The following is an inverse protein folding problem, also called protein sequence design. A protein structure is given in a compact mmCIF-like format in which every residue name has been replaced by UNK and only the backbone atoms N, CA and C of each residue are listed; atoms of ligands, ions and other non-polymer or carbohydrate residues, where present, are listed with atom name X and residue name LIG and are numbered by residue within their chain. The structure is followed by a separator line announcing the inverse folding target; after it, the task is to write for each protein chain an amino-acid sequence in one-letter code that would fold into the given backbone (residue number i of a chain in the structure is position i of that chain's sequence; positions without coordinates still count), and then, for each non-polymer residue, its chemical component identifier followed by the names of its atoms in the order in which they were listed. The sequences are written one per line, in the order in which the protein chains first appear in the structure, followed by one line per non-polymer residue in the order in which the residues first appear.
data_IF_133854070775
#
_entry.id   IF_133854070775
#
_cell.length_a   1.000
_cell.length_b   1.000
_cell.length_c   1.000
_cell.angle_alpha   90.00
_cell.angle_beta   90.00
_cell.angle_gamma   90.00
#
_symmetry.space_group_name_H-M   'P 1'
#
loop_
_entity.id
_entity.type
_entity.pdbx_description
1 polymer ?
#
# COMPACT_ATOMS: atom_id res chain seq x y z
N UNK A 1 11.19 11.73 23.89
CA UNK A 1 10.70 10.79 23.63
C UNK A 1 11.37 10.18 22.29
N UNK A 2 11.03 9.05 21.97
CA UNK A 2 11.91 8.27 21.28
C UNK A 2 10.76 8.65 20.12
N UNK A 3 11.61 8.95 18.39
CA UNK A 3 10.45 9.18 16.84
C UNK A 3 9.81 8.07 17.07
N UNK A 4 10.26 7.10 17.20
CA UNK A 4 9.45 6.09 17.37
C UNK A 4 8.02 6.10 17.72
N UNK A 5 7.77 6.25 18.94
CA UNK A 5 6.67 6.97 19.89
C UNK A 5 5.96 7.78 19.52
N UNK A 6 6.46 9.13 19.29
CA UNK A 6 5.77 10.01 18.74
C UNK A 6 5.05 9.85 17.32
N UNK A 7 5.27 8.63 17.02
CA UNK A 7 5.13 8.37 15.46
C UNK A 7 3.45 7.69 16.25
N UNK A 8 3.62 6.81 17.28
CA UNK A 8 2.68 5.70 17.06
C UNK A 8 1.56 6.79 17.66
N UNK A 9 1.91 7.77 18.55
CA UNK A 9 1.16 8.79 19.22
C UNK A 9 -0.13 9.52 18.53
N UNK A 10 0.32 9.62 17.28
CA UNK A 10 -0.26 10.18 16.04
C UNK A 10 -1.14 9.51 15.33
N UNK A 11 -1.22 8.26 15.46
CA UNK A 11 -2.33 7.24 15.26
C UNK A 11 -3.92 7.50 15.75
N UNK A 12 -4.63 8.05 15.21
CA UNK A 12 -5.94 8.18 15.54
C UNK A 12 -6.74 7.07 15.43
N UNK A 13 -6.90 6.10 15.03
CA UNK A 13 -7.31 4.65 15.04
C UNK A 13 -6.90 3.95 16.48
N UNK A 14 -7.70 4.09 17.57
CA UNK A 14 -7.21 3.50 18.92
C UNK A 14 -6.61 2.03 18.65
N UNK A 15 -6.96 1.07 17.68
CA UNK A 15 -6.65 -0.13 17.54
C UNK A 15 -6.01 -0.42 16.96
N UNK A 16 -5.30 0.06 15.75
CA UNK A 16 -4.48 0.52 15.12
C UNK A 16 -3.42 0.64 15.53
N UNK A 17 -3.22 1.99 16.86
CA UNK A 17 -2.33 2.51 17.88
C UNK A 17 -1.71 1.28 18.85
N UNK A 18 -2.70 0.68 19.04
CA UNK A 18 -2.39 -0.50 20.16
C UNK A 18 -1.34 -1.73 19.55
N UNK A 19 -1.66 -1.94 17.76
CA UNK A 19 -1.04 -2.86 17.16
C UNK A 19 0.70 -2.06 17.13
N UNK A 20 0.56 -1.20 16.58
CA UNK A 20 1.62 -0.30 16.08
C UNK A 20 2.94 -0.56 17.92
N UNK A 21 1.82 0.30 18.92
CA UNK A 21 2.92 0.09 20.11
C UNK A 21 3.48 -1.91 20.20
N UNK A 22 2.19 -2.30 20.00
CA UNK A 22 2.51 -4.23 20.65
C UNK A 22 4.32 -4.43 19.49
N UNK A 23 4.02 -4.35 18.19
CA UNK A 23 5.10 -4.17 17.47
C UNK A 23 6.69 -3.33 18.04
N UNK A 24 6.30 -2.36 18.75
CA UNK A 24 7.23 -2.18 19.02
C UNK A 24 7.89 -2.70 20.42
N UNK A 25 6.96 -3.10 21.13
CA UNK A 25 7.28 -3.91 22.21
C UNK A 25 7.64 -5.56 21.63
N UNK A 26 7.11 -6.14 20.51
CA UNK A 26 7.68 -6.89 19.91
C UNK A 26 9.24 -7.02 19.65
N UNK A 27 9.84 -5.94 18.76
CA UNK A 27 11.17 -5.77 18.71
C UNK A 27 12.11 -5.58 19.93
N UNK A 28 11.64 -5.34 20.72
CA UNK A 28 12.52 -5.12 22.18
C UNK A 28 12.75 -6.51 23.08
N UNK A 29 11.44 -7.49 22.81
CA UNK A 29 11.67 -8.62 23.91
C UNK A 29 12.50 -9.61 22.70
N UNK A 30 12.21 -8.98 21.27
CA UNK A 30 13.62 -9.87 20.60
C UNK A 30 14.57 -10.25 21.14
N UNK A 31 15.41 -8.93 21.33
CA UNK A 31 16.27 -8.60 22.16
C UNK A 31 17.03 -9.62 23.39
N UNK A 32 15.97 -9.61 24.06
CA UNK A 32 16.10 -10.39 25.30
C UNK A 32 15.89 -12.18 25.17
N UNK A 33 15.59 -12.47 23.90
CA UNK A 33 15.32 -13.70 23.37
C UNK A 33 13.95 -14.73 24.34
N UNK A 34 13.21 -13.93 25.02
CA UNK A 34 12.09 -14.41 25.60
C UNK A 34 11.25 -15.17 24.75
N UNK A 35 11.23 -14.83 23.86
CA UNK A 35 9.95 -15.31 22.95
C UNK A 35 10.36 -16.50 21.55
N UNK A 36 9.49 -17.54 22.48
CA UNK A 36 9.42 -18.74 21.54
C UNK A 36 8.12 -18.16 20.07
N UNK A 37 8.84 -18.53 18.89
CA UNK A 37 7.93 -17.78 17.97
C UNK A 37 8.32 -19.18 16.73
N UNK A 38 7.71 -19.82 15.91
CA UNK A 38 7.39 -20.49 15.03
C UNK A 38 7.27 -20.53 13.57
N UNK A 39 7.67 -21.48 12.80
CA UNK A 39 6.85 -21.23 11.37
C UNK A 39 5.90 -21.43 11.11
N UNK A 40 4.60 -21.80 11.78
CA UNK A 40 3.47 -22.01 12.06
C UNK A 40 2.65 -20.30 11.99
N UNK A 41 3.59 -20.08 13.14
CA UNK A 41 2.94 -18.30 13.09
C UNK A 41 3.08 -17.05 11.72
N UNK A 42 4.34 -17.67 11.18
CA UNK A 42 4.35 -17.09 10.01
C UNK A 42 3.43 -17.40 8.64
N UNK A 43 3.11 -18.40 8.66
CA UNK A 43 2.04 -19.38 7.63
C UNK A 43 1.01 -18.92 8.04
N UNK A 44 0.35 -18.76 9.07
CA UNK A 44 -1.29 -17.95 9.68
C UNK A 44 -0.90 -16.27 9.34
N UNK A 45 0.10 -16.30 9.56
CA UNK A 45 0.16 -14.09 9.23
C UNK A 45 0.26 -14.31 7.84
N UNK A 46 0.66 -15.11 6.68
CA UNK A 46 0.86 -15.00 5.17
C UNK A 46 -1.14 -15.27 4.97
N UNK A 47 -1.29 -16.51 5.50
CA UNK A 47 -2.71 -16.60 5.23
C UNK A 47 -3.49 -15.94 5.65
N UNK A 48 -3.31 -14.75 6.52
CA UNK A 48 -4.32 -13.48 6.47
C UNK A 48 -4.05 -12.45 5.74
N UNK A 49 -2.47 -12.47 5.68
CA UNK A 49 -2.67 -11.32 4.13
C UNK A 49 -3.41 -11.24 3.00
N UNK A 50 -3.14 -12.89 2.44
CA UNK A 50 -3.78 -13.19 1.15
C UNK A 50 -5.69 -13.14 1.39
N UNK A 51 -5.86 -14.06 2.61
CA UNK A 51 -7.52 -13.70 2.67
C UNK A 51 -8.26 -12.17 2.47
N UNK A 52 -9.08 -12.25 1.69
CA UNK A 52 -10.46 -11.62 1.51
C UNK A 52 -11.39 -11.26 2.96
N UNK A 53 -11.41 -12.80 3.72
CA UNK A 53 -12.36 -12.73 4.82
C UNK A 53 -11.57 -11.64 6.23
N UNK A 54 -10.27 -11.25 5.95
CA UNK A 54 -9.17 -10.64 6.94
C UNK A 54 -9.45 -9.06 6.96
N UNK A 55 -9.74 -8.64 8.02
CA UNK A 55 -10.19 -6.63 7.92
C UNK A 55 -8.48 -6.35 8.24
N UNK A 56 -8.56 -5.06 7.85
CA UNK A 56 -7.17 -3.86 8.15
C UNK A 56 -6.40 -4.71 8.95
N UNK A 57 -6.76 -4.84 10.20
CA UNK A 57 -6.17 -5.21 11.28
C UNK A 57 -5.41 -6.14 11.52
N UNK A 58 -6.00 -7.47 11.07
CA UNK A 58 -5.46 -8.80 10.58
C UNK A 58 -3.87 -8.85 9.76
N UNK A 59 -4.70 -8.45 9.00
CA UNK A 59 -3.47 -8.26 7.36
C UNK A 59 -2.64 -7.67 8.43
N UNK A 60 -2.46 -6.52 9.14
CA UNK A 60 -1.75 -5.23 9.34
C UNK A 60 -0.84 -6.05 10.58
N UNK A 61 -1.28 -7.00 11.58
CA UNK A 61 -0.81 -8.17 12.51
C UNK A 61 -0.14 -9.25 11.81
N UNK A 62 -0.55 -9.79 10.75
CA UNK A 62 0.13 -10.40 9.88
C UNK A 62 1.66 -9.98 9.04
N UNK A 63 1.36 -8.90 8.45
CA UNK A 63 2.56 -7.55 8.22
C UNK A 63 4.03 -7.75 9.53
N UNK A 64 3.05 -7.17 10.33
CA UNK A 64 4.36 -6.90 11.36
C UNK A 64 4.79 -8.27 12.02
N UNK A 65 4.41 -9.21 12.28
CA UNK A 65 5.08 -10.85 12.70
C UNK A 65 5.45 -11.07 10.79
N UNK A 66 5.32 -11.38 9.70
CA UNK A 66 6.30 -11.67 8.71
C UNK A 66 7.78 -10.66 8.65
N UNK A 67 7.23 -9.37 8.83
CA UNK A 67 8.41 -8.26 8.83
C UNK A 67 9.49 -8.56 9.92
N UNK A 68 8.70 -9.34 11.15
CA UNK A 68 9.90 -9.72 12.61
C UNK A 68 10.58 -10.60 11.94
N UNK A 69 9.86 -11.75 11.51
CA UNK A 69 11.03 -13.26 11.24
C UNK A 69 11.99 -12.85 9.59
N UNK A 70 11.10 -12.27 8.60
CA UNK A 70 12.16 -12.67 7.53
C UNK A 70 12.67 -10.91 7.07
N UNK A 71 12.15 -9.84 7.75
CA UNK A 71 12.04 -8.19 7.35
C UNK A 71 11.37 -7.77 6.80
N UNK A 72 11.70 -6.51 6.21
CA UNK A 72 10.20 -5.68 5.13
C UNK A 72 10.22 -5.72 3.81
N UNK A 73 11.90 -6.11 3.74
CA UNK A 73 11.71 -6.71 1.91
C UNK A 73 11.60 -7.72 1.36
N UNK A 74 11.83 -8.75 2.33
CA UNK A 74 11.46 -9.94 2.22
C UNK A 74 10.08 -9.95 2.11
N UNK A 75 9.64 -9.83 3.49
CA UNK A 75 7.90 -9.48 3.38
C UNK A 75 7.20 -9.47 2.08
N UNK A 76 7.66 -7.76 1.22
CA UNK A 76 7.11 -7.31 0.27
C UNK A 76 7.06 -8.35 -0.39
N UNK A 77 8.55 -9.16 -0.72
CA UNK A 77 8.42 -9.79 -2.14
C UNK A 77 7.57 -11.38 -1.98
N UNK A 78 7.31 -11.80 -0.51
CA UNK A 78 6.76 -12.58 -0.62
C UNK A 78 4.95 -12.41 -0.60
N UNK A 79 4.16 -11.43 -0.58
CA UNK A 79 3.13 -11.03 0.09
C UNK A 79 2.33 -10.06 -1.54
N UNK A 80 3.64 -9.58 -2.99
CA UNK A 80 2.98 -8.27 -3.70
C UNK A 80 2.17 -9.29 -4.44
N UNK A 81 2.01 -10.53 -4.92
CA UNK A 81 1.34 -11.09 -5.77
C UNK A 81 -0.04 -11.79 -5.19
N UNK A 82 -0.23 -11.79 -3.78
CA UNK A 82 -1.38 -12.33 -3.70
C UNK A 82 -2.15 -11.38 -2.36
N UNK A 83 -1.54 -10.33 -1.70
CA UNK A 83 -1.81 -9.61 -0.91
C UNK A 83 -2.98 -8.64 -1.18
N UNK A 84 -4.04 -8.90 -0.91
CA UNK A 84 -5.41 -7.80 -0.50
C UNK A 84 -4.70 -6.76 -0.07
N UNK A 85 -4.64 -4.89 -0.29
CA UNK A 85 -4.24 -4.00 -0.11
C UNK A 85 -5.96 -3.08 0.09
N UNK A 86 -5.70 -2.69 1.45
CA UNK A 86 -6.75 -1.76 2.25
C UNK A 86 -6.48 -0.47 1.80
N UNK A 87 -5.33 -0.06 2.12
CA UNK A 87 -4.94 1.18 2.45
C UNK A 87 -3.77 2.12 1.23
N UNK A 88 -4.29 3.40 0.43
CA UNK A 88 -3.16 3.46 -0.39
C UNK A 88 -2.12 3.98 -0.54
N UNK A 89 -1.39 4.38 1.00
CA UNK A 89 -0.25 4.83 1.53
C UNK A 89 0.22 3.12 2.22
N UNK A 90 -0.12 2.13 1.28
CA UNK A 90 0.86 0.95 1.53
C UNK A 90 1.99 0.53 0.64
N UNK A 91 3.16 0.12 1.02
CA UNK A 91 4.46 0.30 -0.01
C UNK A 91 4.07 -1.12 -0.87
N UNK A 92 3.42 -1.84 -1.18
CA UNK A 92 3.16 -2.74 -2.48
C UNK A 92 2.05 -2.04 -3.10
N UNK A 93 1.50 -0.54 -2.90
CA UNK A 93 0.65 0.23 -3.41
C UNK A 93 2.17 1.22 -4.50
N UNK A 94 3.30 2.05 -3.64
CA UNK A 94 4.39 2.29 -4.31
C UNK A 94 5.26 1.70 -4.93
N UNK A 95 5.13 -0.08 -4.53
CA UNK A 95 5.31 -0.87 -5.73
C UNK A 95 5.30 -0.73 -6.82
N UNK A 96 3.50 -1.39 -6.97
CA UNK A 96 2.45 -1.16 -7.80
C UNK A 96 3.00 -0.03 -8.94
N UNK A 97 2.94 1.06 -8.31
CA UNK A 97 2.95 2.51 -8.97
C UNK A 97 4.36 2.65 -9.70
N UNK A 98 5.43 2.00 -9.31
CA UNK A 98 6.57 2.04 -10.11
C UNK A 98 6.40 0.87 -10.97
N UNK A 99 5.91 -0.12 -10.96
CA UNK A 99 5.76 -1.18 -11.68
C UNK A 99 5.26 -1.10 -13.24
N UNK A 100 3.98 -0.20 -13.12
CA UNK A 100 3.31 0.16 -13.80
C UNK A 100 4.10 1.48 -14.80
N UNK A 101 4.91 2.39 -13.95
CA UNK A 101 5.21 3.36 -14.64
C UNK A 101 6.72 2.82 -15.38
N UNK A 102 7.59 1.86 -15.20
CA UNK A 102 8.50 0.98 -15.44
C UNK A 102 8.27 0.01 -16.87
N UNK A 103 6.77 -0.33 -16.55
CA UNK A 103 6.28 -0.62 -17.92
C UNK A 103 6.21 0.04 -19.23
N UNK A 104 5.30 0.95 -18.94
CA UNK A 104 4.69 2.29 -19.75
C UNK A 104 6.16 2.92 -20.09
N UNK A 105 7.03 2.98 -20.04
CA UNK A 105 8.68 3.85 -20.44
C UNK A 105 8.53 4.76 -19.69
N UNK A 106 8.00 4.93 -18.69
CA UNK A 106 7.42 6.18 -17.86
C UNK A 106 6.78 7.31 -19.17
N UNK A 107 5.86 6.91 -19.77
CA UNK A 107 5.03 7.62 -20.75
C UNK A 107 3.49 7.58 -20.66
N UNK A 108 2.85 8.75 -20.89
CA UNK A 108 1.49 8.86 -20.94
C UNK A 108 0.72 7.90 -21.80
N UNK A 109 0.19 6.85 -21.42
CA UNK A 109 -0.50 6.09 -22.36
C UNK A 109 -2.08 6.61 -23.26
N UNK A 110 -2.20 7.80 -23.34
CA UNK A 110 -2.93 8.54 -24.01
C UNK A 110 -2.57 9.11 -25.28
N UNK A 111 -1.12 10.48 -24.44
CA UNK A 111 -0.63 11.70 -25.70
C UNK A 111 0.64 11.50 -25.41
N UNK A 112 1.78 9.99 -25.06
CA UNK A 112 2.70 10.59 -24.71
C UNK A 112 3.57 11.28 -24.29
N UNK A 113 2.99 12.21 -23.95
CA UNK A 113 3.84 13.02 -22.43
C UNK A 113 4.60 12.47 -21.66
N UNK A 114 5.65 13.18 -21.17
CA UNK A 114 6.78 12.11 -19.88
C UNK A 114 6.54 13.40 -18.93
N UNK A 115 5.35 14.34 -18.81
CA UNK A 115 6.04 15.48 -17.70
C UNK A 115 4.80 14.59 -16.99
N UNK A 116 4.96 14.99 -15.88
CA UNK A 116 4.02 14.65 -14.21
C UNK A 116 3.48 13.78 -14.15
N UNK A 117 4.06 12.38 -14.33
CA UNK A 117 2.69 11.57 -15.13
C UNK A 117 2.55 10.88 -13.37
N UNK A 118 1.29 10.49 -13.36
CA UNK A 118 0.67 9.69 -12.67
C UNK A 118 -0.10 8.08 -12.85
N UNK A 119 -0.31 7.50 -12.23
CA UNK A 119 -0.78 6.31 -12.56
C UNK A 119 -1.95 5.93 -11.81
N UNK A 120 -2.53 6.26 -12.78
CA UNK A 120 -4.37 5.86 -12.75
C UNK A 120 -4.87 4.56 -12.77
N UNK A 121 -6.06 3.95 -11.66
CA UNK A 121 -6.39 3.10 -12.00
C UNK A 121 -7.74 3.09 -12.67
N UNK A 122 -7.69 1.58 -13.22
CA UNK A 122 -8.52 1.14 -14.67
C UNK A 122 -9.69 1.22 -13.83
N UNK A 123 -9.76 -0.03 -13.37
CA UNK A 123 -11.02 -0.12 -11.78
C UNK A 123 -10.84 0.91 -10.93
N UNK A 124 -12.10 1.82 -10.57
CA UNK A 124 -12.05 2.09 -9.37
C UNK A 124 -11.21 1.69 -7.99
N UNK A 125 -10.50 2.30 -6.95
CA UNK A 125 -10.08 2.34 -5.78
C UNK A 125 -10.76 1.57 -4.76
N UNK A 126 -12.16 1.97 -4.90
CA UNK A 126 -13.48 1.39 -3.95
C UNK A 126 -14.03 0.38 -4.32
N UNK A 127 -13.95 -0.05 -5.74
CA UNK A 127 -15.18 -1.07 -6.29
C UNK A 127 -14.22 -2.09 -6.78
N UNK A 128 -13.12 -2.24 -6.64
CA UNK A 128 -11.44 -3.32 -6.57
C UNK A 128 -10.72 -3.41 -5.83
N UNK A 129 -10.78 -3.80 -5.16
CA UNK A 129 -9.91 -4.19 -3.65
C UNK A 129 -8.95 -5.31 -3.82
N UNK A 130 -9.74 -6.62 -5.00
CA UNK A 130 -8.26 -7.32 -5.37
C UNK A 130 -7.64 -7.19 -6.29
N UNK A 131 -7.70 -6.21 -7.34
CA UNK A 131 -6.66 -5.43 -8.58
C UNK A 131 -5.94 -4.36 -7.79
N UNK A 132 -6.01 -3.66 -6.78
CA UNK A 132 -5.64 -2.75 -6.23
C UNK A 132 -4.33 -2.48 -6.54
N UNK A 133 -3.09 -3.79 -6.50
CA UNK A 133 -2.21 -3.57 -6.92
C UNK A 133 -1.85 -4.74 -8.55
N UNK A 134 -2.73 -4.66 -9.12
CA UNK A 134 -2.49 -5.58 -10.21
C UNK A 134 -2.08 -4.77 -11.18
N UNK A 135 -0.74 -4.71 -11.97
CA UNK A 135 -0.28 -4.20 -12.79
C UNK A 135 -0.45 -4.02 -14.03
N UNK A 136 -1.57 -4.92 -14.49
CA UNK A 136 -2.67 -4.61 -15.62
C UNK A 136 -4.06 -3.25 -15.48
N UNK A 137 -4.15 -3.39 -14.13
CA UNK A 137 -5.19 -2.54 -13.64
C UNK A 137 -4.68 -1.30 -13.53
N UNK A 138 -3.48 -0.47 -13.41
CA UNK A 138 -2.66 0.21 -13.92
C UNK A 138 -2.70 1.23 -15.46
N UNK A 139 -2.85 2.38 -15.21
CA UNK A 139 -2.14 3.34 -16.69
C UNK A 139 -1.53 4.51 -16.33
N UNK A 140 -0.74 4.39 -16.76
CA UNK A 140 0.08 6.02 -16.63
C UNK A 140 -0.43 6.64 -17.36
N UNK A 141 -0.73 8.13 -16.95
CA UNK A 141 -1.08 9.76 -17.40
C UNK A 141 -0.58 10.30 -17.26
N UNK A 142 -0.63 11.39 -17.57
CA UNK A 142 -0.13 12.54 -17.60
C UNK A 142 -1.69 13.61 -16.85
N UNK A 143 -1.55 14.73 -15.91
CA UNK A 143 -2.35 15.31 -15.96
C UNK A 143 -3.65 15.68 -16.17
N UNK A 144 -3.07 16.42 -17.91
CA UNK A 144 -4.91 16.56 -18.39
C UNK A 144 -5.10 15.21 -19.07
N UNK A 145 -4.39 13.83 -18.90
CA UNK A 145 -5.50 12.94 -19.84
C UNK A 145 -6.10 12.32 -17.88
N UNK A 146 -5.35 12.30 -17.26
CA UNK A 146 -5.69 12.25 -15.89
C UNK A 146 -6.84 12.03 -15.81
N UNK A 147 -7.28 13.95 -15.25
CA UNK A 147 -8.76 14.50 -15.56
C UNK A 147 -9.73 14.05 -16.28
N UNK A 148 -9.57 13.61 -17.78
CA UNK A 148 -10.37 13.39 -18.29
C UNK A 148 -10.67 11.88 -17.70
N UNK A 149 -10.03 10.93 -17.38
CA UNK A 149 -10.67 10.10 -16.47
C UNK A 149 -11.78 10.40 -15.46
N UNK A 150 -11.57 11.47 -14.71
CA UNK A 150 -12.21 11.50 -13.49
C UNK A 150 -14.01 12.54 -14.29
N UNK A 151 -13.92 13.03 -15.45
CA UNK A 151 -15.07 13.84 -16.20
C UNK A 151 -16.47 13.55 -15.02
N UNK A 152 -17.21 14.67 -14.36
CA UNK A 152 -17.79 14.28 -13.51
C UNK A 152 -17.45 13.90 -12.25
N UNK A 153 -16.35 14.03 -11.56
CA UNK A 153 -16.21 14.00 -10.23
C UNK A 153 -15.21 14.99 -9.80
N UNK A 154 -15.08 15.51 -8.70
CA UNK A 154 -14.70 17.15 -7.72
C UNK A 154 -13.16 17.07 -8.04
N UNK A 155 -12.29 16.59 -8.80
CA UNK A 155 -11.13 16.64 -9.19
C UNK A 155 -11.19 17.46 -11.07
N UNK A 156 -12.04 17.08 -11.68
CA UNK A 156 -12.26 17.70 -13.10
C UNK A 156 -13.00 19.05 -13.39
N UNK A 157 -13.51 19.59 -12.16
CA UNK A 157 -13.05 20.88 -12.21
C UNK A 157 -12.29 21.60 -11.47
N UNK A 158 -11.55 20.99 -11.01
CA UNK A 158 -9.77 21.77 -10.49
C UNK A 158 -9.04 22.36 -11.78
N UNK A 159 -8.52 21.34 -12.68
CA UNK A 159 -7.79 20.96 -13.39
C UNK A 159 -8.16 21.90 -14.80
N UNK A 160 -9.54 22.43 -14.94
CA UNK A 160 -9.80 23.20 -15.97
C UNK A 160 -9.55 24.84 -15.53
N UNK A 161 -9.42 24.96 -13.97
CA UNK A 161 -9.19 26.53 -14.02
C UNK A 161 -7.99 26.92 -13.64
N UNK A 162 -6.76 25.56 -14.21
CA UNK A 162 -5.77 25.90 -14.14
C UNK A 162 -4.72 26.21 -15.62
N UNK A 163 -5.77 25.80 -16.32
CA UNK A 163 -5.17 25.97 -17.94
C UNK A 163 -5.72 27.38 -18.78
N UNK A 164 -6.19 28.32 -17.58
CA UNK A 164 -6.50 29.53 -18.57
C UNK A 164 -6.18 30.79 -17.54
N UNK A 165 -4.59 30.36 -17.61
CA UNK A 165 -3.97 31.59 -17.27
C UNK A 165 -2.77 31.19 -18.69
#
# INVERSE_FOLDING_TARGET
MDKQMERVLRIKDPLMRRMYAGNEILKRYYFSKESEFDLSVAIDALAAIISKETDKYQKKAGRFILNFFYGIQETNNMIEDHAIVTEREDPLVRRWKKKVLDRDDYTCQHCGSREKLVVHHISHWSDDPVNRINVDNGITLCPSCHSKEHIGDWYSNFVDASDTS
#
